data_IF_983342534431
#
_entry.id   IF_983342534431
#
_cell.length_a   1.000
_cell.length_b   1.000
_cell.length_c   1.000
_cell.angle_alpha   90.00
_cell.angle_beta   90.00
_cell.angle_gamma   90.00
#
_symmetry.space_group_name_H-M   'P 1'
#
loop_
_entity.id
_entity.type
_entity.pdbx_description
1 polymer ?
#
# COMPACT_ATOMS: atom_id res chain seq x y z
N UNK A 1 19.42 -13.38 -6.23
CA UNK A 1 19.41 -14.09 -7.53
C UNK A 1 19.52 -13.08 -8.66
N UNK A 2 20.25 -13.65 -9.34
CA UNK A 2 20.76 -13.41 -11.11
C UNK A 2 19.64 -12.84 -11.59
N UNK A 3 19.83 -11.90 -13.08
CA UNK A 3 19.10 -11.47 -13.61
C UNK A 3 18.14 -12.95 -14.62
N UNK A 4 17.56 -13.97 -13.76
CA UNK A 4 16.74 -14.54 -14.20
C UNK A 4 16.75 -14.39 -15.97
N UNK A 5 16.68 -15.63 -17.09
CA UNK A 5 16.86 -15.51 -18.34
C UNK A 5 15.33 -14.87 -18.40
N UNK A 6 16.07 -13.59 -19.07
CA UNK A 6 14.42 -12.15 -19.52
C UNK A 6 14.18 -12.98 -20.73
N UNK A 7 13.29 -13.62 -21.20
CA UNK A 7 12.81 -14.45 -22.40
C UNK A 7 11.24 -12.99 -23.20
N UNK A 8 11.53 -13.26 -24.38
CA UNK A 8 10.64 -12.84 -24.97
C UNK A 8 9.52 -13.79 -24.93
N UNK A 9 8.13 -13.18 -25.00
CA UNK A 9 7.05 -14.27 -24.35
C UNK A 9 5.77 -13.30 -25.42
N UNK A 10 4.99 -13.87 -26.38
CA UNK A 10 4.04 -13.28 -27.00
C UNK A 10 2.82 -14.00 -26.43
N UNK A 11 2.00 -12.97 -26.11
CA UNK A 11 0.74 -13.49 -25.61
C UNK A 11 -0.32 -12.41 -25.96
N UNK A 12 -1.93 -12.70 -26.34
CA UNK A 12 -2.43 -12.05 -27.20
C UNK A 12 -1.57 -10.94 -28.36
N UNK A 13 -0.93 -11.71 -29.04
CA UNK A 13 -0.48 -11.16 -30.34
C UNK A 13 0.84 -9.66 -29.74
N UNK A 14 1.09 -9.59 -28.58
CA UNK A 14 1.70 -8.67 -27.96
C UNK A 14 2.73 -9.34 -27.62
N UNK A 15 4.25 -9.39 -27.68
CA UNK A 15 5.62 -9.60 -27.36
C UNK A 15 5.72 -8.23 -25.92
N UNK A 16 6.57 -9.39 -24.48
CA UNK A 16 6.91 -9.08 -23.40
C UNK A 16 8.02 -9.79 -22.84
N UNK A 17 8.90 -8.93 -22.86
CA UNK A 17 10.24 -8.90 -22.17
C UNK A 17 9.87 -9.23 -21.01
N UNK A 18 10.12 -10.72 -20.16
CA UNK A 18 9.80 -10.86 -18.96
C UNK A 18 10.51 -12.05 -18.34
N UNK A 19 10.76 -12.16 -17.25
CA UNK A 19 10.79 -13.80 -15.65
C UNK A 19 9.93 -14.17 -15.61
N UNK A 20 8.82 -13.89 -16.07
CA UNK A 20 7.08 -14.19 -15.93
C UNK A 20 6.89 -15.57 -16.63
N UNK A 21 6.48 -16.44 -16.62
CA UNK A 21 5.51 -17.50 -16.94
C UNK A 21 4.24 -16.92 -18.02
N UNK A 22 4.54 -17.60 -19.48
CA UNK A 22 3.32 -16.86 -20.52
C UNK A 22 1.83 -16.70 -19.39
N UNK A 23 1.61 -17.51 -18.48
CA UNK A 23 0.46 -18.02 -17.51
C UNK A 23 0.26 -16.06 -16.77
N UNK A 24 1.45 -16.20 -15.89
CA UNK A 24 1.22 -15.01 -15.10
C UNK A 24 1.24 -13.97 -16.14
N UNK A 25 1.91 -13.65 -17.26
CA UNK A 25 1.65 -12.81 -18.06
C UNK A 25 0.34 -12.08 -18.60
N UNK A 26 -0.80 -13.82 -19.09
CA UNK A 26 -2.25 -13.83 -19.70
C UNK A 26 -3.10 -13.15 -18.47
N UNK A 27 -2.88 -13.78 -17.00
CA UNK A 27 -3.29 -12.93 -16.04
C UNK A 27 -3.04 -11.59 -15.87
N UNK A 28 -2.04 -11.01 -15.83
CA UNK A 28 -1.72 -9.37 -16.23
C UNK A 28 -2.60 -9.24 -17.17
N UNK A 29 -2.32 -9.40 -18.39
CA UNK A 29 -3.27 -8.86 -19.65
C UNK A 29 -4.40 -8.41 -19.31
N UNK A 30 -5.20 -9.30 -19.12
CA UNK A 30 -6.68 -9.70 -18.41
C UNK A 30 -6.66 -8.47 -17.61
N UNK A 31 -6.00 -8.92 -16.73
CA UNK A 31 -6.42 -7.39 -15.40
C UNK A 31 -6.08 -6.04 -16.01
N UNK A 32 -4.82 -5.76 -16.39
CA UNK A 32 -4.79 -4.47 -16.69
C UNK A 32 -4.67 -4.19 -18.58
N UNK A 33 -4.82 -4.82 -18.82
CA UNK A 33 -4.64 -4.60 -20.46
C UNK A 33 -2.90 -4.60 -21.00
N UNK A 34 -2.87 -5.01 -22.24
CA UNK A 34 -1.56 -5.22 -22.71
C UNK A 34 -0.54 -3.90 -22.48
N UNK A 35 -1.11 -2.77 -23.30
CA UNK A 35 -0.30 -1.08 -22.79
C UNK A 35 0.28 -1.54 -21.53
N UNK A 36 -0.46 -1.78 -20.19
CA UNK A 36 0.22 -1.61 -18.60
C UNK A 36 1.29 -2.85 -18.08
N UNK A 37 0.75 -3.97 -18.56
CA UNK A 37 1.27 -5.46 -17.96
C UNK A 37 2.62 -4.94 -17.92
N UNK A 38 3.51 -4.44 -19.06
CA UNK A 38 4.93 -4.41 -18.91
C UNK A 38 5.34 -3.82 -17.30
N UNK A 39 4.95 -2.45 -17.21
CA UNK A 39 5.03 -2.05 -15.48
C UNK A 39 5.02 -3.08 -14.61
N UNK A 40 4.05 -3.82 -14.61
CA UNK A 40 3.84 -4.97 -13.33
C UNK A 40 5.71 -5.82 -13.23
N UNK A 41 6.32 -5.86 -14.26
CA UNK A 41 7.41 -6.48 -14.47
C UNK A 41 8.35 -6.24 -13.64
N UNK A 42 8.49 -4.26 -13.61
CA UNK A 42 9.38 -3.82 -12.25
C UNK A 42 8.69 -3.74 -11.50
N UNK A 43 7.60 -3.92 -10.85
CA UNK A 43 6.86 -3.29 -9.49
C UNK A 43 8.13 -3.71 -8.47
N UNK A 44 8.23 -5.38 -8.60
CA UNK A 44 8.73 -5.32 -7.39
C UNK A 44 10.28 -4.92 -6.74
N UNK A 45 10.94 -4.44 -7.67
CA UNK A 45 12.26 -3.48 -7.20
C UNK A 45 11.65 -2.11 -7.09
N UNK A 46 10.82 -1.79 -8.18
CA UNK A 46 10.56 0.09 -7.90
C UNK A 46 9.90 0.18 -6.83
N UNK A 47 8.66 -0.73 -6.63
CA UNK A 47 7.71 -0.54 -5.30
C UNK A 47 8.57 -0.96 -3.88
N UNK A 48 9.64 -2.41 -4.29
CA UNK A 48 9.72 -2.60 -2.59
C UNK A 48 10.85 -2.27 -2.32
N UNK A 49 12.06 -1.73 -3.12
CA UNK A 49 13.15 -0.56 -2.70
C UNK A 49 12.49 0.48 -2.36
N UNK A 50 11.55 1.44 -2.84
CA UNK A 50 10.60 2.57 -2.69
C UNK A 50 9.96 2.84 -1.16
N UNK A 51 9.16 1.38 -1.16
CA UNK A 51 8.48 1.63 -0.11
C UNK A 51 9.01 0.64 1.11
N UNK A 52 9.82 -0.69 1.12
CA UNK A 52 9.94 -0.99 1.72
C UNK A 52 11.57 -0.95 2.23
N UNK A 53 12.49 -0.66 1.61
CA UNK A 53 14.02 -0.34 1.70
C UNK A 53 14.35 0.80 2.99
N UNK A 54 13.47 1.28 3.77
CA UNK A 54 13.55 2.37 4.63
C UNK A 54 13.10 1.37 5.43
N UNK A 55 11.87 0.48 5.60
CA UNK A 55 10.99 -0.39 6.91
C UNK A 55 12.16 -1.16 6.75
N UNK A 56 12.89 -2.16 6.39
CA UNK A 56 13.95 -3.16 6.54
C UNK A 56 14.90 -2.22 7.28
N UNK A 57 15.56 -1.25 6.44
CA UNK A 57 17.35 -0.71 7.13
C UNK A 57 16.66 -0.32 8.55
N UNK A 58 15.26 0.17 9.40
CA UNK A 58 15.18 0.16 10.83
C UNK A 58 14.80 -1.11 11.61
N UNK A 59 14.55 -2.28 10.77
CA UNK A 59 14.27 -2.90 11.43
C UNK A 59 15.59 -4.12 11.34
N UNK A 60 16.20 -3.81 10.61
CA UNK A 60 17.84 -4.76 10.78
C UNK A 60 18.48 -3.60 11.79
N UNK A 61 18.26 -2.17 11.62
CA UNK A 61 18.79 -1.77 13.18
C UNK A 61 18.30 -1.95 14.09
N UNK A 62 17.44 -2.70 14.52
CA UNK A 62 16.85 -3.32 15.88
C UNK A 62 16.72 -4.16 15.84
N UNK A 63 17.83 -5.45 15.00
CA UNK A 63 18.22 -6.50 15.50
C UNK A 63 17.29 -7.17 15.12
N UNK A 64 16.10 -7.33 14.59
CA UNK A 64 14.76 -8.12 13.80
C UNK A 64 15.45 -8.90 12.89
N UNK A 65 15.58 -9.89 13.33
CA UNK A 65 16.11 -11.42 12.18
C UNK A 65 15.12 -12.39 12.00
N UNK A 66 14.12 -12.15 12.60
CA UNK A 66 13.22 -13.54 12.13
C UNK A 66 12.12 -12.99 12.46
N UNK A 67 10.68 -12.62 11.28
CA UNK A 67 9.83 -12.28 10.80
C UNK A 67 8.31 -12.32 10.53
N UNK A 68 7.42 -12.42 11.11
CA UNK A 68 6.12 -13.46 10.45
C UNK A 68 5.54 -12.41 9.78
N UNK A 69 5.42 -12.13 8.72
CA UNK A 69 4.61 -10.79 8.05
C UNK A 69 3.15 -11.20 7.99
N UNK A 70 2.40 -10.24 7.87
CA UNK A 70 1.06 -10.48 7.32
C UNK A 70 0.95 -9.69 6.18
N UNK A 71 0.66 -9.47 5.32
CA UNK A 71 1.05 -8.79 3.29
C UNK A 71 -0.64 -8.83 3.93
N UNK A 72 -1.28 -7.06 3.80
CA UNK A 72 -2.61 -7.20 3.36
C UNK A 72 -3.03 -6.19 2.16
N UNK A 73 -3.89 -6.66 1.14
CA UNK A 73 -4.04 -6.38 0.32
C UNK A 73 -3.12 -6.70 -0.77
N UNK A 74 -2.29 -8.09 -1.09
CA UNK A 74 -1.57 -8.78 -2.14
C UNK A 74 -1.09 -8.63 -3.50
N UNK A 75 -2.31 -8.05 -3.71
CA UNK A 75 -2.86 -7.60 -5.39
C UNK A 75 -1.75 -8.31 -6.22
N UNK A 76 -1.43 -8.34 -7.24
CA UNK A 76 -0.53 -9.00 -8.03
C UNK A 76 0.96 -10.02 -7.23
N UNK A 77 1.01 -9.64 -5.97
CA UNK A 77 2.03 -10.47 -5.19
C UNK A 77 3.59 -10.01 -5.49
N UNK A 78 3.96 -8.31 -5.98
CA UNK A 78 5.25 -7.63 -6.00
C UNK A 78 5.72 -7.68 -4.56
N UNK A 79 5.22 -7.32 -3.89
CA UNK A 79 5.21 -7.31 -2.61
C UNK A 79 5.91 -8.44 -1.96
N UNK A 80 5.06 -9.09 -2.19
CA UNK A 80 4.67 -10.66 -1.51
C UNK A 80 6.24 -11.10 -1.98
N UNK A 81 6.52 -11.49 -3.53
CA UNK A 81 8.25 -11.39 -4.22
C UNK A 81 8.95 -10.78 -3.29
N UNK A 82 8.85 -9.36 -3.36
CA UNK A 82 10.16 -8.60 -2.23
C UNK A 82 10.34 -9.10 -1.08
N UNK A 83 9.27 -9.22 -0.44
CA UNK A 83 9.09 -10.11 1.32
C UNK A 83 9.66 -11.30 1.04
N UNK A 84 9.82 -12.14 -0.07
CA UNK A 84 10.52 -13.58 -0.28
C UNK A 84 12.19 -13.31 0.20
N UNK A 85 12.56 -12.06 -0.74
CA UNK A 85 13.87 -12.20 -0.87
C UNK A 85 14.58 -11.25 0.17
N UNK A 86 13.94 -11.30 1.49
CA UNK A 86 13.87 -10.32 2.78
C UNK A 86 14.95 -11.73 3.55
N UNK A 87 16.00 -11.67 4.20
CA UNK A 87 16.66 -12.29 5.06
C UNK A 87 15.74 -12.27 6.54
N UNK A 88 15.31 -11.19 7.04
CA UNK A 88 14.93 -10.84 8.06
C UNK A 88 13.51 -11.85 8.33
N UNK A 89 13.05 -11.94 7.48
CA UNK A 89 10.95 -12.49 6.34
C UNK A 89 11.67 -14.31 6.97
N UNK A 90 10.97 -14.69 7.40
CA UNK A 90 10.54 -16.17 7.76
C UNK A 90 9.44 -16.95 7.34
N UNK A 91 8.09 -16.12 7.25
CA UNK A 91 6.90 -16.59 7.26
C UNK A 91 6.27 -15.28 6.58
N UNK A 92 5.68 -15.93 5.58
CA UNK A 92 4.95 -14.82 5.08
C UNK A 92 3.00 -15.48 4.93
N UNK A 93 2.39 -14.40 5.34
CA UNK A 93 1.14 -14.55 4.94
C UNK A 93 0.08 -13.46 4.28
N UNK A 94 -0.58 -14.08 3.15
CA UNK A 94 -0.81 -12.29 2.55
C UNK A 94 -2.20 -13.01 2.20
N UNK A 95 -3.02 -11.93 1.97
CA UNK A 95 -4.53 -11.89 1.75
C UNK A 95 -5.27 -11.05 0.58
N UNK A 96 -5.94 -11.11 -0.26
CA UNK A 96 -6.81 -9.82 -0.84
C UNK A 96 -8.23 -10.19 -0.92
N UNK A 97 -8.94 -9.04 -1.32
CA UNK A 97 -10.24 -9.02 -1.25
C UNK A 97 -10.68 -9.51 -3.05
N UNK A 98 -10.22 -9.60 -3.79
CA UNK A 98 -10.18 -9.75 -4.81
C UNK A 98 -9.64 -11.54 -5.58
N UNK A 99 -10.48 -12.03 -5.48
CA UNK A 99 -9.87 -13.52 -5.97
C UNK A 99 -8.89 -13.63 -7.13
N UNK A 100 -9.27 -12.85 -8.06
CA UNK A 100 -8.18 -12.85 -9.20
C UNK A 100 -6.94 -12.76 -9.11
N UNK A 101 -6.47 -11.66 -7.96
CA UNK A 101 -5.15 -11.28 -7.27
C UNK A 101 -4.99 -12.60 -6.44
N UNK A 102 -5.47 -13.04 -5.58
CA UNK A 102 -5.35 -14.33 -4.96
C UNK A 102 -4.58 -15.57 -6.05
N UNK A 103 -5.36 -15.78 -6.53
CA UNK A 103 -4.84 -16.84 -7.61
C UNK A 103 -4.05 -16.64 -8.59
N UNK A 104 -3.31 -15.12 -8.50
CA UNK A 104 -2.55 -14.51 -9.45
C UNK A 104 -0.96 -15.07 -8.46
N UNK A 105 -1.50 -14.73 -6.50
CA UNK A 105 -0.41 -14.71 -6.26
C UNK A 105 -0.24 -16.07 -5.73
N UNK A 106 -1.09 -17.47 -5.80
CA UNK A 106 -1.01 -18.64 -6.18
C UNK A 106 -0.30 -19.52 -7.08
N UNK A 107 -0.34 -18.62 -7.83
CA UNK A 107 0.45 -19.43 -9.08
C UNK A 107 1.89 -18.90 -9.24
N UNK A 108 2.46 -17.88 -8.80
CA UNK A 108 3.36 -16.80 -8.56
C UNK A 108 3.99 -17.87 -7.46
N UNK A 109 3.37 -18.12 -6.55
CA UNK A 109 3.88 -18.76 -5.56
C UNK A 109 4.53 -20.43 -5.73
N UNK A 110 3.81 -20.78 -6.71
CA UNK A 110 4.06 -22.16 -7.09
C UNK A 110 5.33 -22.43 -8.22
N UNK A 111 5.06 -20.77 -8.98
CA UNK A 111 6.25 -21.08 -10.16
C UNK A 111 7.63 -20.12 -9.90
N UNK A 112 7.48 -19.55 -9.25
CA UNK A 112 8.84 -18.76 -8.73
C UNK A 112 9.16 -19.37 -7.14
N UNK A 113 8.68 -20.94 -6.86
CA UNK A 113 9.21 -21.37 -5.56
C UNK A 113 9.16 -20.67 -4.61
N UNK A 114 8.24 -19.73 -4.16
CA UNK A 114 8.14 -18.68 -2.89
C UNK A 114 7.90 -19.12 -1.50
N UNK A 115 8.94 -20.18 -0.81
CA UNK A 115 9.17 -20.91 0.06
C UNK A 115 8.43 -20.69 1.42
N UNK A 116 9.31 -18.94 1.71
CA UNK A 116 8.30 -18.27 2.60
C UNK A 116 6.89 -18.26 2.76
N UNK A 117 6.64 -18.14 1.65
CA UNK A 117 4.89 -17.67 1.66
C UNK A 117 3.83 -19.02 2.17
N UNK A 118 3.20 -19.29 3.22
CA UNK A 118 2.67 -19.98 4.16
C UNK A 118 1.38 -19.78 4.01
N UNK A 119 0.97 -19.02 3.37
CA UNK A 119 -0.73 -18.79 3.03
C UNK A 119 -0.85 -17.57 2.00
N UNK A 120 -1.98 -17.94 1.16
CA UNK A 120 -2.20 -16.75 0.59
C UNK A 120 -3.80 -17.01 0.03
N UNK A 121 -4.61 -16.15 0.91
CA UNK A 121 -6.18 -16.22 1.26
C UNK A 121 -6.94 -15.17 0.65
N UNK A 122 -8.38 -15.35 -0.15
CA UNK A 122 -9.50 -14.80 -0.35
C UNK A 122 -10.01 -14.55 1.08
N UNK A 123 -10.16 -13.08 1.42
CA UNK A 123 -11.16 -12.57 2.23
C UNK A 123 -11.82 -11.45 1.49
N UNK A 124 -13.16 -11.63 2.06
CA UNK A 124 -14.36 -10.81 1.56
C UNK A 124 -14.29 -9.88 2.37
N UNK A 125 -14.88 -8.57 2.13
CA UNK A 125 -15.17 -7.52 2.36
C UNK A 125 -15.02 -7.56 4.04
N UNK A 126 -16.39 -8.19 4.19
CA UNK A 126 -16.83 -8.05 5.65
C UNK A 126 -16.43 -9.31 6.87
N UNK A 127 -16.03 -10.18 5.43
CA UNK A 127 -14.65 -11.12 6.22
C UNK A 127 -13.52 -10.36 7.06
N UNK A 128 -12.71 -9.65 6.71
CA UNK A 128 -11.85 -9.02 6.84
C UNK A 128 -12.43 -7.80 8.27
N UNK A 129 -13.52 -7.98 8.38
CA UNK A 129 -13.88 -7.23 9.78
C UNK A 129 -13.34 -8.19 11.31
N UNK A 130 -13.13 -9.74 11.15
CA UNK A 130 -12.13 -10.58 12.05
C UNK A 130 -11.28 -11.39 11.08
N UNK A 131 -9.96 -10.47 10.97
CA UNK A 131 -8.95 -11.75 10.64
C UNK A 131 -8.93 -13.38 11.02
N UNK A 132 -8.74 -14.29 10.19
CA UNK A 132 -9.02 -15.40 10.73
C UNK A 132 -7.61 -15.92 11.69
N UNK A 133 -6.85 -14.80 11.81
CA UNK A 133 -5.61 -15.53 12.97
C UNK A 133 -5.53 -14.80 13.84
N UNK A 134 -4.84 -15.13 15.04
CA UNK A 134 -5.06 -15.25 16.21
C UNK A 134 -3.90 -14.01 16.95
N UNK A 135 -4.42 -14.04 17.97
CA UNK A 135 -3.86 -12.20 18.46
C UNK A 135 -2.29 -12.39 18.95
N UNK A 136 -1.53 -11.63 17.67
CA UNK A 136 -0.18 -11.15 18.50
C UNK A 136 0.11 -12.24 17.33
N UNK A 137 -0.20 -13.05 16.33
CA UNK A 137 0.16 -13.75 15.29
C UNK A 137 1.39 -13.21 14.63
N UNK A 138 1.54 -12.23 14.23
CA UNK A 138 2.89 -11.78 13.58
C UNK A 138 3.34 -10.76 13.82
N UNK A 139 4.90 -10.54 13.72
CA UNK A 139 5.53 -9.27 14.19
C UNK A 139 5.73 -8.26 13.18
N UNK A 140 5.01 -7.99 11.73
CA UNK A 140 5.47 -6.85 10.78
C UNK A 140 4.01 -7.55 10.41
N UNK A 141 2.29 -6.25 10.16
CA UNK A 141 1.66 -6.42 8.93
C UNK A 141 2.37 -5.01 8.21
N UNK A 142 1.68 -5.31 7.39
CA UNK A 142 1.95 -4.39 6.10
C UNK A 142 0.68 -4.17 5.51
N UNK A 143 0.47 -2.88 5.14
CA UNK A 143 -0.64 -2.47 4.39
C UNK A 143 0.26 -1.39 3.25
N UNK A 144 0.56 -2.10 1.60
CA UNK A 144 0.86 -0.91 0.94
C UNK A 144 -0.31 -0.38 -0.30
N UNK A 145 -0.42 0.72 0.07
CA UNK A 145 -1.35 1.60 -0.66
C UNK A 145 -2.97 0.60 -0.71
N UNK A 146 -3.67 0.20 0.21
CA UNK A 146 -4.72 -0.34 1.00
C UNK A 146 -5.87 0.45 1.75
N UNK A 147 -5.32 1.22 2.41
CA UNK A 147 -6.17 1.97 3.40
C UNK A 147 -7.14 2.81 2.71
N UNK A 148 -6.69 3.49 1.56
CA UNK A 148 -7.66 4.22 0.76
C UNK A 148 -8.75 3.49 0.35
N UNK A 149 -8.37 2.23 -0.08
CA UNK A 149 -9.46 1.65 -0.98
C UNK A 149 -10.30 0.94 0.07
N UNK A 150 -10.05 0.73 1.42
CA UNK A 150 -11.05 0.14 2.04
C UNK A 150 -12.50 1.16 2.74
N UNK A 151 -13.74 -0.06 2.47
CA UNK A 151 -14.79 1.26 2.89
C UNK A 151 -15.08 1.47 3.58
N UNK A 152 -15.04 2.99 3.72
CA UNK A 152 -14.99 4.39 5.28
C UNK A 152 -15.64 3.67 6.66
N UNK A 153 -17.25 3.06 6.15
CA UNK A 153 -18.02 1.84 7.50
C UNK A 153 -17.27 0.74 7.96
N UNK A 154 -16.44 -0.04 7.25
CA UNK A 154 -15.35 -0.80 7.49
C UNK A 154 -13.74 -0.67 8.09
N UNK A 155 -13.51 0.62 7.45
CA UNK A 155 -11.63 0.59 7.96
C UNK A 155 -11.18 0.83 9.20
N UNK A 156 -11.90 1.28 10.10
CA UNK A 156 -11.86 1.75 11.77
C UNK A 156 -11.73 -0.05 12.15
N UNK A 157 -12.66 -1.04 12.00
CA UNK A 157 -13.00 -2.37 12.56
C UNK A 157 -11.34 -2.98 11.80
N UNK A 158 -11.12 -2.82 10.21
CA UNK A 158 -10.10 -3.41 9.79
C UNK A 158 -8.69 -2.91 10.46
N UNK A 159 -8.45 -1.70 11.16
CA UNK A 159 -7.30 -1.24 11.16
C UNK A 159 -7.21 -2.24 12.59
N UNK A 160 -8.42 -1.69 12.99
CA UNK A 160 -8.85 -2.59 15.06
C UNK A 160 -7.60 -4.11 14.62
N UNK A 161 -8.21 -5.16 13.73
CA UNK A 161 -7.35 -6.12 13.67
C UNK A 161 -6.42 -6.62 13.16
N UNK A 162 -6.15 -5.22 12.40
CA UNK A 162 -4.54 -5.50 12.45
C UNK A 162 -3.67 -4.99 13.39
N UNK A 163 -4.10 -4.30 14.11
CA UNK A 163 -3.13 -4.23 15.41
C UNK A 163 -3.74 -5.65 16.52
N UNK A 164 -5.00 -5.85 16.58
CA UNK A 164 -5.35 -6.83 17.57
C UNK A 164 -3.88 -8.24 16.94
N UNK A 165 -3.61 -8.57 15.37
CA UNK A 165 -3.08 -9.64 15.41
C UNK A 165 -1.87 -9.24 15.18
N UNK A 166 -1.05 -8.70 15.57
CA UNK A 166 0.21 -7.83 15.60
C UNK A 166 1.12 -8.19 16.97
N UNK A 167 1.82 -9.09 16.98
CA UNK A 167 2.33 -9.08 18.21
C UNK A 167 2.74 -8.17 19.39
N UNK A 168 3.12 -8.00 20.05
CA UNK A 168 4.11 -7.11 21.29
C UNK A 168 5.12 -6.59 20.85
N UNK A 169 5.59 -5.87 20.81
CA UNK A 169 7.06 -5.30 19.92
C UNK A 169 7.14 -5.39 18.65
N UNK A 170 5.91 -5.65 18.01
CA UNK A 170 5.75 -5.58 16.70
C UNK A 170 5.47 -4.83 15.90
N UNK A 171 5.39 -4.42 14.39
CA UNK A 171 5.46 -3.43 13.55
C UNK A 171 3.99 -3.29 12.72
N UNK A 172 3.49 -2.31 12.84
CA UNK A 172 2.24 -2.02 11.76
C UNK A 172 3.03 -1.05 10.89
N UNK A 173 2.91 -1.60 9.45
CA UNK A 173 3.63 -0.61 8.38
C UNK A 173 2.10 -0.02 7.48
N UNK A 174 1.84 1.01 7.24
CA UNK A 174 0.72 1.90 6.49
C UNK A 174 1.36 2.82 5.96
N UNK A 175 1.73 2.10 4.59
CA UNK A 175 2.27 2.85 3.31
C UNK A 175 1.88 3.16 2.12
N UNK A 176 2.33 4.27 1.26
CA UNK A 176 1.23 4.64 -0.14
C UNK A 176 -0.33 5.39 0.43
N UNK A 177 -0.10 5.29 1.46
CA UNK A 177 -1.78 5.58 1.55
C UNK A 177 -1.94 7.29 1.09
N UNK A 178 -2.63 7.98 0.12
CA UNK A 178 -2.88 8.90 0.43
C UNK A 178 -3.42 10.00 0.88
N UNK A 179 -3.19 11.10 1.29
CA UNK A 179 -3.87 11.74 2.67
C UNK A 179 -4.96 12.56 2.15
N UNK A 180 -5.60 11.98 3.09
CA UNK A 180 -6.88 13.37 3.36
C UNK A 180 -6.76 14.79 3.65
N UNK A 181 -5.92 15.02 3.80
CA UNK A 181 -5.51 16.06 4.60
C UNK A 181 -4.86 16.81 3.51
N UNK A 182 -4.25 16.33 2.40
CA UNK A 182 -3.64 17.09 1.51
C UNK A 182 -4.69 17.10 0.20
N UNK A 183 -4.30 19.15 -0.35
CA UNK A 183 -5.22 19.69 -0.65
C UNK A 183 -5.72 19.05 -2.10
N UNK A 184 -4.38 18.87 -2.75
CA UNK A 184 -4.55 17.95 -3.79
C UNK A 184 -5.17 15.92 -4.18
N UNK A 185 -5.74 16.13 -4.72
CA UNK A 185 -6.22 14.64 -4.81
C UNK A 185 -5.55 13.83 -5.77
N UNK A 186 -4.45 12.90 -5.47
CA UNK A 186 -3.16 12.34 -6.66
C UNK A 186 -3.81 10.83 -6.43
N UNK A 187 -4.51 9.97 -6.45
CA UNK A 187 -4.85 8.80 -6.23
C UNK A 187 -6.01 8.47 -7.36
N UNK A 188 -6.77 8.87 -7.84
CA UNK A 188 -7.64 8.60 -8.64
C UNK A 188 -8.36 9.86 -9.39
N UNK A 189 -9.30 10.40 -8.73
CA UNK A 189 -9.73 11.76 -9.63
C UNK A 189 -8.31 12.57 -9.97
N UNK A 190 -7.37 13.12 -9.19
CA UNK A 190 -6.27 14.09 -9.44
C UNK A 190 -6.94 15.41 -9.50
N UNK A 191 -7.71 15.92 -9.08
CA UNK A 191 -8.52 16.86 -8.81
C UNK A 191 -8.20 17.91 -7.49
N UNK A 192 -7.92 19.19 -6.64
CA UNK A 192 -7.79 20.16 -5.48
C UNK A 192 -9.17 20.11 -4.81
N UNK A 193 -9.49 19.03 -3.46
CA UNK A 193 -10.38 19.29 -2.70
C UNK A 193 -11.36 18.19 -2.79
N UNK A 194 -11.48 17.10 -3.96
CA UNK A 194 -12.71 16.83 -4.48
C UNK A 194 -12.65 15.53 -3.08
N UNK A 195 -11.73 15.00 -2.39
CA UNK A 195 -11.35 14.39 -1.41
C UNK A 195 -12.49 15.16 -0.30
N UNK A 196 -12.67 16.15 -0.30
CA UNK A 196 -13.42 16.75 0.43
C UNK A 196 -14.79 17.15 0.50
N UNK A 197 -15.60 17.00 -0.43
CA UNK A 197 -16.83 17.14 -1.19
C UNK A 197 -17.80 16.29 -0.57
N UNK A 198 -19.00 16.49 -0.33
CA UNK A 198 -20.20 15.50 -0.19
C UNK A 198 -19.59 14.58 -1.50
N UNK A 199 -20.26 13.51 -1.65
CA UNK A 199 -20.42 12.33 -2.93
C UNK A 199 -20.97 12.81 -3.95
N UNK A 200 -21.96 13.31 -4.38
CA UNK A 200 -23.14 14.02 -4.95
C UNK A 200 -21.72 15.23 -5.42
N UNK A 201 -21.48 15.99 -4.95
CA UNK A 201 -20.44 17.10 -5.69
C UNK A 201 -19.59 17.04 -5.48
N UNK A 202 -18.84 15.92 -5.64
CA UNK A 202 -17.13 15.04 -5.97
C UNK A 202 -17.61 14.42 -7.24
N UNK A 203 -18.49 13.79 -7.65
CA UNK A 203 -18.85 13.18 -8.47
C UNK A 203 -19.08 14.10 -9.56
N UNK A 204 -19.86 15.10 -9.19
CA UNK A 204 -20.01 16.00 -10.25
C UNK A 204 -18.90 16.83 -10.70
N UNK A 205 -18.20 17.41 -9.78
CA UNK A 205 -16.91 17.92 -9.96
C UNK A 205 -15.58 16.92 -11.14
N UNK A 206 -15.91 15.67 -10.73
CA UNK A 206 -15.08 14.53 -11.50
C UNK A 206 -15.37 14.95 -12.52
N UNK A 207 -16.60 14.53 -12.76
CA UNK A 207 -17.34 14.66 -14.19
C UNK A 207 -16.72 16.13 -14.96
N UNK A 208 -16.56 17.33 -14.47
CA UNK A 208 -16.66 18.12 -15.27
C UNK A 208 -15.19 18.64 -15.36
N UNK A 209 -14.33 18.35 -14.07
CA UNK A 209 -12.86 18.11 -13.81
C UNK A 209 -11.92 17.09 -15.39
N UNK A 210 -12.39 15.90 -14.81
CA UNK A 210 -11.86 14.85 -16.19
C UNK A 210 -12.90 13.88 -16.88
N UNK A 211 -13.64 14.75 -17.75
CA UNK A 211 -14.75 14.16 -18.69
C UNK A 211 -14.19 13.01 -19.21
N UNK A 212 -12.82 13.22 -20.08
CA UNK A 212 -12.33 11.57 -20.99
C UNK A 212 -12.69 10.79 -19.78
N UNK A 213 -12.11 10.55 -18.37
CA UNK A 213 -12.12 9.37 -17.24
C UNK A 213 -13.72 9.17 -16.66
N UNK A 214 -14.69 10.31 -16.18
CA UNK A 214 -15.40 10.62 -15.51
C UNK A 214 -16.64 10.52 -15.59
N UNK A 215 -16.86 11.11 -17.66
CA UNK A 215 -17.97 11.67 -18.03
C UNK A 215 -18.96 10.85 -18.54
N UNK A 216 -18.72 9.52 -18.10
CA UNK A 216 -19.59 8.80 -19.08
C UNK A 216 -20.07 7.65 -17.42
N UNK A 217 -19.36 7.61 -16.57
CA UNK A 217 -19.21 6.96 -15.34
C UNK A 217 -20.47 7.01 -14.74
N UNK A 218 -21.07 6.18 -14.10
CA UNK A 218 -22.38 6.20 -13.02
C UNK A 218 -22.26 6.67 -11.71
N UNK A 219 -23.18 7.24 -11.23
CA UNK A 219 -22.76 7.14 -9.77
C UNK A 219 -22.32 6.35 -8.35
N UNK A 220 -23.10 5.26 -8.65
CA UNK A 220 -22.66 3.97 -8.19
C UNK A 220 -21.52 3.30 -8.32
N UNK A 221 -21.03 3.53 -9.77
CA UNK A 221 -19.29 3.01 -10.22
C UNK A 221 -18.51 3.99 -9.22
N UNK A 222 -18.96 5.37 -9.58
CA UNK A 222 -17.73 6.14 -8.65
C UNK A 222 -17.82 6.21 -7.12
N UNK A 223 -18.89 5.62 -6.70
CA UNK A 223 -18.90 5.32 -4.71
C UNK A 223 -18.89 3.74 -4.56
N UNK A 224 -18.35 3.16 -5.88
CA UNK A 224 -17.92 1.67 -5.51
C UNK A 224 -17.31 1.37 -4.47
N UNK A 225 -17.20 0.28 -3.57
CA UNK A 225 -15.67 0.09 -2.43
C UNK A 225 -14.98 0.29 -3.76
N UNK A 226 -13.68 0.17 -2.98
CA UNK A 226 -12.11 -0.13 -3.53
C UNK A 226 -12.00 1.66 -4.84
N UNK A 227 -12.50 2.43 -4.83
CA UNK A 227 -12.31 3.18 -5.69
C UNK A 227 -11.19 4.10 -5.03
N UNK A 228 -11.16 4.30 -3.81
CA UNK A 228 -10.13 5.03 -2.81
C UNK A 228 -10.44 6.61 -3.23
N UNK A 229 -11.13 7.20 -4.06
CA UNK A 229 -11.26 8.89 -4.20
C UNK A 229 -11.35 9.87 -2.93
N UNK A 230 -11.36 9.01 -2.03
CA UNK A 230 -11.76 9.91 -0.28
C UNK A 230 -10.75 9.87 0.51
N UNK A 231 -9.40 9.10 -0.13
CA UNK A 231 -8.36 9.31 0.48
C UNK A 231 -8.57 8.61 1.88
N UNK A 232 -7.20 8.15 2.48
CA UNK A 232 -7.54 8.15 3.92
C UNK A 232 -6.82 9.34 5.09
N UNK A 233 -7.85 9.40 6.07
CA UNK A 233 -6.71 10.43 7.13
C UNK A 233 -5.70 9.63 8.13
N UNK A 234 -4.41 10.79 8.61
CA UNK A 234 -3.42 9.70 9.98
C UNK A 234 -4.91 8.96 10.71
N UNK A 235 -5.87 9.48 11.14
CA UNK A 235 -6.45 8.96 12.34
C UNK A 235 -7.21 7.86 11.60
N UNK A 236 -7.32 7.51 10.13
CA UNK A 236 -7.69 6.19 9.61
C UNK A 236 -6.71 5.15 9.78
N UNK A 237 -5.91 5.44 9.94
CA UNK A 237 -4.40 4.52 9.84
C UNK A 237 -4.19 4.25 11.06
N UNK A 238 -4.84 4.39 12.40
CA UNK A 238 -4.87 4.01 13.49
C UNK A 238 -6.02 3.12 13.90
N UNK A 239 -5.84 2.30 15.00
CA UNK A 239 -6.61 1.49 15.77
C UNK A 239 -7.73 2.54 16.71
N UNK A 240 -9.09 1.81 17.27
CA UNK A 240 -9.56 2.63 17.93
C UNK A 240 -9.12 3.38 18.91
N UNK A 241 -7.99 2.17 19.64
CA UNK A 241 -7.03 2.96 20.80
C UNK A 241 -6.46 4.33 20.69
N UNK A 242 -6.26 4.63 19.29
CA UNK A 242 -5.22 5.31 18.98
C UNK A 242 -3.51 5.11 19.02
N UNK A 243 -3.10 5.74 19.71
CA UNK A 243 -1.53 5.60 20.02
C UNK A 243 -1.28 4.76 21.26
N UNK A 244 -2.20 4.66 22.04
CA UNK A 244 -2.82 4.13 23.19
C UNK A 244 -1.44 2.89 23.52
N UNK A 245 -1.67 2.18 23.06
CA UNK A 245 -0.50 0.69 22.86
C UNK A 245 0.01 0.81 21.78
N UNK A 246 0.38 1.85 21.02
CA UNK A 246 1.44 2.18 19.82
C UNK A 246 2.25 3.28 20.10
N UNK A 247 3.80 3.46 19.65
CA UNK A 247 4.59 4.03 19.41
C UNK A 247 4.29 4.66 17.85
N UNK A 248 4.70 5.60 17.51
CA UNK A 248 4.99 6.37 16.01
C UNK A 248 6.50 6.51 15.61
N UNK A 249 7.24 5.49 15.42
CA UNK A 249 8.70 5.19 14.44
C UNK A 249 8.82 5.49 13.41
N UNK A 250 7.92 6.27 12.73
CA UNK A 250 7.92 6.68 11.20
C UNK A 250 9.14 7.72 10.53
N UNK A 251 9.37 8.69 11.14
CA UNK A 251 10.72 9.36 11.24
C UNK A 251 11.81 8.76 11.91
N UNK A 252 11.98 7.84 12.56
CA UNK A 252 13.20 7.17 13.07
C UNK A 252 13.54 5.99 11.97
N UNK A 253 12.36 5.32 11.19
CA UNK A 253 12.31 4.43 9.88
C UNK A 253 12.78 5.27 8.80
N UNK A 254 12.54 6.24 8.72
CA UNK A 254 13.27 7.53 8.04
C UNK A 254 12.35 7.86 6.37
N UNK A 255 11.21 7.33 7.04
CA UNK A 255 9.73 8.38 6.65
C UNK A 255 9.08 9.52 6.82
N UNK A 256 8.01 9.69 6.59
CA UNK A 256 7.96 11.32 6.88
C UNK A 256 8.60 12.05 6.18
N UNK A 257 8.89 13.13 6.48
CA UNK A 257 9.42 14.79 5.84
C UNK A 257 10.84 13.68 4.91
N UNK A 258 11.67 13.12 5.24
CA UNK A 258 13.07 12.77 4.67
C UNK A 258 12.39 11.78 3.73
N UNK A 259 11.73 10.95 3.98
CA UNK A 259 10.96 9.99 2.73
C UNK A 259 10.48 11.22 1.27
N UNK A 260 9.77 11.94 1.74
CA UNK A 260 8.97 12.87 1.15
C UNK A 260 10.26 13.73 -0.14
N UNK A 261 11.25 14.63 0.96
CA UNK A 261 12.04 14.89 0.59
C UNK A 261 12.98 14.28 -0.80
N UNK A 262 13.39 13.12 -0.28
CA UNK A 262 14.69 12.61 -0.74
C UNK A 262 14.11 11.96 -2.07
N UNK A 263 12.51 11.59 -1.87
CA UNK A 263 11.60 10.68 -3.43
C UNK A 263 11.13 11.55 -4.30
N UNK A 264 11.27 13.37 -3.52
CA UNK A 264 10.87 14.59 -5.28
C UNK A 264 11.86 14.41 -5.79
N UNK A 265 10.94 13.83 -7.21
CA UNK A 265 12.08 13.98 -8.39
C UNK A 265 11.13 14.54 -9.39
N UNK A 266 9.91 14.91 -9.02
CA UNK A 266 9.58 15.92 -10.07
C UNK A 266 10.03 17.27 -9.80
N UNK A 267 9.76 18.41 -10.47
CA UNK A 267 10.33 19.78 -10.86
C UNK A 267 9.52 20.74 -9.56
N UNK A 268 7.92 20.80 -9.85
CA UNK A 268 6.93 20.87 -9.05
C UNK A 268 7.42 20.40 -7.47
N UNK A 269 7.71 19.31 -7.49
CA UNK A 269 7.75 18.51 -5.91
C UNK A 269 9.42 19.68 -5.39
N UNK A 270 10.67 19.38 -5.97
CA UNK A 270 11.32 20.11 -5.75
C UNK A 270 11.46 21.99 -5.29
N UNK A 271 10.53 22.63 -5.98
CA UNK A 271 9.82 23.66 -6.06
C UNK A 271 9.51 24.34 -4.64
N UNK A 272 8.32 23.25 -4.44
CA UNK A 272 7.60 23.08 -3.10
C UNK A 272 8.51 22.71 -2.02
N UNK A 273 9.53 21.74 -1.61
CA UNK A 273 10.53 21.41 -0.43
C UNK A 273 10.42 22.60 0.12
N UNK A 274 11.01 23.74 0.46
CA UNK A 274 10.49 24.69 1.50
C UNK A 274 9.50 25.06 2.02
N UNK A 275 8.25 25.11 1.12
CA UNK A 275 6.94 25.46 1.98
C UNK A 275 6.71 23.89 2.45
N UNK A 276 7.10 23.01 2.29
CA UNK A 276 6.74 21.67 3.50
C UNK A 276 7.94 21.45 4.18
N UNK A 277 9.03 21.89 4.50
CA UNK A 277 9.92 21.91 5.57
C UNK A 277 9.35 22.77 6.63
N UNK A 278 8.87 24.03 6.10
CA UNK A 278 8.52 25.04 7.34
C UNK A 278 7.09 24.26 7.99
N UNK A 279 6.16 23.48 6.88
CA UNK A 279 5.20 23.06 7.55
C UNK A 279 5.42 22.09 8.52
N UNK A 280 6.74 21.13 8.42
CA UNK A 280 6.60 19.55 8.75
C UNK A 280 7.20 20.49 10.15
N UNK A 281 8.30 21.16 10.17
CA UNK A 281 8.84 22.09 11.30
C UNK A 281 7.90 22.96 12.37
N UNK A 282 7.07 23.26 11.47
CA UNK A 282 5.41 24.18 12.66
C UNK A 282 4.92 22.63 12.78
N UNK A 283 4.68 21.45 12.56
CA UNK A 283 3.83 20.81 12.96
C UNK A 283 4.59 19.75 13.86
N UNK A 284 6.17 19.69 14.00
CA UNK A 284 6.53 18.81 15.39
C UNK A 284 6.60 19.93 16.46
N UNK A 285 7.05 21.19 16.42
CA UNK A 285 6.87 22.15 17.16
C UNK A 285 5.52 22.34 18.08
N UNK A 286 4.58 21.73 17.53
CA UNK A 286 3.00 21.98 18.04
C UNK A 286 2.87 20.47 18.26
N UNK A 287 3.84 19.38 18.37
CA UNK A 287 3.91 17.95 19.13
C UNK A 287 2.57 17.39 17.91
N UNK A 288 2.86 17.35 16.72
CA UNK A 288 2.02 16.74 15.61
C UNK A 288 2.82 15.75 14.67
N UNK A 289 2.66 14.77 13.94
CA UNK A 289 3.20 14.21 13.29
C UNK A 289 3.53 15.29 11.42
N UNK A 290 4.83 15.25 11.23
CA UNK A 290 4.79 15.86 9.96
C UNK A 290 4.10 15.43 8.97
N UNK A 291 3.58 14.05 8.75
CA UNK A 291 2.96 13.41 7.89
C UNK A 291 1.84 13.23 7.30
N UNK A 292 0.95 14.97 8.43
CA UNK A 292 -0.26 15.04 8.01
C UNK A 292 -0.19 16.48 7.03
N UNK A 293 1.26 16.87 6.85
CA UNK A 293 1.34 18.02 5.96
C UNK A 293 1.39 17.19 4.34
N UNK A 294 1.98 16.00 4.44
CA UNK A 294 2.66 15.48 2.83
C UNK A 294 1.67 15.28 2.67
N UNK A 295 1.97 14.83 1.02
CA UNK A 295 0.66 13.92 0.30
C UNK A 295 0.54 12.81 0.25
N UNK A 296 1.12 11.79 0.90
CA UNK A 296 0.99 10.54 1.08
C UNK A 296 1.50 10.09 2.61
N UNK A 297 0.93 9.21 3.01
CA UNK A 297 0.83 8.98 4.34
C UNK A 297 1.86 7.54 4.36
N UNK A 298 3.21 7.37 5.13
CA UNK A 298 4.34 6.02 5.07
C UNK A 298 4.23 6.19 6.56
N UNK A 299 4.03 6.00 7.41
CA UNK A 299 3.41 5.50 8.61
C UNK A 299 4.01 3.82 9.00
N UNK A 300 4.55 3.95 10.11
CA UNK A 300 5.44 3.00 10.98
C UNK A 300 5.10 3.22 12.01
N UNK A 301 4.27 1.86 13.04
CA UNK A 301 3.98 2.14 14.32
C UNK A 301 4.46 0.80 14.99
N UNK A 302 4.90 1.11 16.47
CA UNK A 302 5.48 0.16 17.01
C UNK A 302 4.61 -0.53 18.26
N UNK A 303 4.50 -1.62 18.68
CA UNK A 303 3.47 -2.32 19.64
C UNK A 303 4.42 -1.79 20.56
N UNK A 304 3.72 -1.17 21.50
CA UNK A 304 4.10 -1.69 23.09
C UNK A 304 4.08 -2.77 23.40
N UNK A 305 5.02 -3.22 24.38
CA UNK A 305 4.97 -4.40 25.22
C UNK A 305 4.18 -4.73 26.27
#
# INVERSE_FOLDING_TARGET
MDAGDRRILTVDGCDYETTYSARVVRMLVERKGPRRTPLYFTYKRARGDHFLGPLFRYLDACGLTSLRVLEIGCSFGHITEYLQERPAVKRIVAFDTDTAFVDMVRVKVDELRLDKVAEVRHLDGEATRRLPWPDGAFDLVLAVGVVEHLPARLRRAQVDEYYRVLAPAGHLAVLDTPNRAFPLETHSVGLPGVQWLPPRLAYHYARLGRPRTYGALAFEEFMADGTGWMNASWRDCLPSSGLAGLEDVTEQAGYGWRFFHDTARSRTRRTLLPAFAVACAALRAAGRPPSLCLPYLNLLFRRRR
#
